data_IF_174257168504
#
_entry.id   IF_174257168504
#
_cell.length_a   1.000
_cell.length_b   1.000
_cell.length_c   1.000
_cell.angle_alpha   90.00
_cell.angle_beta   90.00
_cell.angle_gamma   90.00
#
_symmetry.space_group_name_H-M   'P 1'
#
loop_
_entity.id
_entity.type
_entity.pdbx_description
1 polymer ?
#
# COMPACT_ATOMS: atom_id res chain seq x y z
N UNK A 1 6.88 -14.29 11.92
CA UNK A 1 6.77 -13.32 11.16
C UNK A 1 5.98 -12.78 11.24
N UNK A 2 4.34 -12.63 10.98
CA UNK A 2 3.24 -11.77 11.10
C UNK A 2 3.31 -11.62 12.54
N UNK A 3 3.49 -13.16 13.15
CA UNK A 3 2.65 -12.37 14.53
C UNK A 3 3.75 -11.56 15.37
N UNK A 4 5.09 -11.99 15.33
CA UNK A 4 5.66 -11.53 15.66
C UNK A 4 6.32 -9.69 15.22
N UNK A 5 6.02 -9.70 13.79
CA UNK A 5 5.68 -8.04 13.86
C UNK A 5 4.54 -7.30 15.02
N UNK A 6 3.73 -8.18 14.53
CA UNK A 6 2.51 -7.44 15.65
C UNK A 6 2.98 -7.37 16.80
N UNK A 7 3.83 -8.20 17.61
CA UNK A 7 4.25 -8.38 19.50
C UNK A 7 5.15 -6.95 18.98
N UNK A 8 5.78 -6.85 17.98
CA UNK A 8 6.79 -6.18 17.81
C UNK A 8 5.75 -4.56 18.18
N UNK A 9 5.21 -4.15 17.15
CA UNK A 9 4.25 -3.16 17.12
C UNK A 9 3.72 -2.97 18.21
N UNK A 10 3.02 -4.06 18.96
CA UNK A 10 2.56 -3.72 20.27
C UNK A 10 3.25 -2.91 21.47
N UNK A 11 4.68 -4.05 21.00
CA UNK A 11 5.31 -2.85 22.68
C UNK A 11 6.00 -2.02 22.03
N UNK A 12 6.28 -1.47 20.87
CA UNK A 12 6.21 -0.30 20.63
C UNK A 12 5.32 0.50 20.52
N UNK A 13 3.87 0.29 20.65
CA UNK A 13 2.71 0.66 21.02
C UNK A 13 2.16 1.82 19.88
N UNK A 14 2.92 1.15 18.45
CA UNK A 14 2.21 1.50 17.28
C UNK A 14 0.85 0.84 17.25
N UNK A 15 -0.18 1.36 16.59
CA UNK A 15 -1.64 0.93 16.41
C UNK A 15 -1.57 -0.07 15.23
N UNK A 16 -1.88 -1.50 14.85
CA UNK A 16 -1.69 -2.00 13.38
C UNK A 16 -3.53 -2.46 13.37
N UNK A 17 -4.00 -2.81 12.63
CA UNK A 17 -5.30 -3.20 11.92
C UNK A 17 -5.26 -4.71 11.31
N UNK A 18 -6.28 -5.42 11.74
CA UNK A 18 -6.61 -6.40 11.41
C UNK A 18 -7.60 -6.59 10.25
N UNK A 19 -7.00 -6.01 9.05
CA UNK A 19 -7.81 -6.51 7.93
C UNK A 19 -8.79 -7.60 7.57
N UNK A 20 -10.02 -7.56 7.11
CA UNK A 20 -11.00 -8.99 6.75
C UNK A 20 -10.28 -9.85 5.71
N UNK A 21 -9.68 -8.92 5.05
CA UNK A 21 -9.27 -9.56 4.10
C UNK A 21 -7.86 -9.17 3.23
N UNK A 22 -7.53 -8.58 2.38
CA UNK A 22 -6.64 -7.66 1.31
C UNK A 22 -5.81 -6.22 2.46
N UNK A 23 -5.01 -6.09 2.87
CA UNK A 23 -4.36 -5.45 3.73
C UNK A 23 -4.55 -4.02 2.78
N UNK A 24 -4.12 -3.78 1.23
CA UNK A 24 -4.18 -2.66 0.33
C UNK A 24 -5.67 -2.17 0.51
N UNK A 25 -6.37 -3.27 0.67
CA UNK A 25 -7.88 -2.68 0.21
C UNK A 25 -8.33 -2.38 1.60
N UNK A 26 -8.21 -2.38 2.83
CA UNK A 26 -8.28 -2.09 4.12
C UNK A 26 -7.82 -0.53 4.45
N UNK A 27 -6.34 -0.17 3.72
CA UNK A 27 -5.99 0.70 3.89
C UNK A 27 -6.35 1.68 2.75
N UNK A 28 -6.84 1.21 1.81
CA UNK A 28 -7.53 2.40 1.00
C UNK A 28 -8.95 2.51 1.39
N UNK A 29 -9.68 1.42 1.86
CA UNK A 29 -10.86 2.13 2.91
C UNK A 29 -10.63 2.90 3.90
N UNK A 30 -9.63 3.04 4.81
CA UNK A 30 -9.21 4.06 5.26
C UNK A 30 -8.77 5.35 5.24
N UNK A 31 -8.29 5.39 3.68
CA UNK A 31 -7.93 6.71 3.13
C UNK A 31 -9.21 7.59 2.98
N UNK A 32 -10.36 6.70 2.47
CA UNK A 32 -11.85 7.12 2.16
C UNK A 32 -12.55 7.53 3.26
N UNK A 33 -12.24 6.98 4.64
CA UNK A 33 -13.58 7.13 5.52
C UNK A 33 -12.45 8.85 6.22
N UNK A 34 -11.59 8.96 5.78
CA UNK A 34 -10.33 10.08 6.28
C UNK A 34 -9.18 9.45 7.78
N UNK A 35 -9.62 8.32 8.01
CA UNK A 35 -8.87 7.86 8.98
C UNK A 35 -7.38 8.34 9.03
N UNK A 36 -6.70 8.28 7.75
CA UNK A 36 -5.44 7.90 7.35
C UNK A 36 -5.21 9.26 6.30
N UNK A 37 -4.36 9.39 6.22
CA UNK A 37 -3.45 10.29 5.03
C UNK A 37 -3.41 9.52 3.74
N UNK A 38 -3.22 8.50 3.65
CA UNK A 38 -2.89 7.94 2.58
C UNK A 38 -2.23 6.59 2.82
N UNK A 39 -2.64 5.17 1.94
CA UNK A 39 -1.66 4.21 2.16
C UNK A 39 -0.27 4.33 1.82
N UNK A 40 0.70 3.06 1.90
CA UNK A 40 1.98 3.57 1.76
C UNK A 40 2.00 1.93 1.36
N UNK A 41 2.45 1.66 0.38
CA UNK A 41 3.14 0.36 -0.33
C UNK A 41 4.02 0.45 -1.26
N UNK A 42 4.62 -0.62 -2.04
CA UNK A 42 5.68 -0.48 -2.80
C UNK A 42 4.27 -0.66 -4.17
N UNK A 43 3.40 -1.46 -4.25
CA UNK A 43 2.35 -1.71 -5.32
C UNK A 43 1.13 -1.21 -5.40
N UNK A 44 0.58 -1.45 -6.10
CA UNK A 44 -0.05 0.07 -6.96
C UNK A 44 -1.93 -0.44 -6.57
N UNK A 45 -2.18 -1.23 -5.78
CA UNK A 45 -3.45 -1.97 -5.72
C UNK A 45 -4.33 -1.24 -5.01
N UNK A 46 -3.82 -0.72 -3.85
CA UNK A 46 -4.42 0.00 -3.23
C UNK A 46 -5.35 1.47 -3.66
N UNK A 47 -4.55 2.10 -4.64
CA UNK A 47 -5.02 2.79 -6.22
C UNK A 47 -6.45 2.08 -6.58
N UNK A 48 -6.56 0.95 -6.99
CA UNK A 48 -7.14 0.06 -7.48
C UNK A 48 -8.30 -0.10 -6.78
N UNK A 49 -8.45 -0.70 -5.26
CA UNK A 49 -8.79 -0.25 -4.36
C UNK A 49 -9.87 0.60 -4.20
N UNK A 50 -9.07 1.81 -4.52
CA UNK A 50 -9.39 3.17 -4.53
C UNK A 50 -8.97 4.41 -3.09
N UNK A 51 -7.81 3.81 -2.66
CA UNK A 51 -7.26 4.71 -1.87
C UNK A 51 -6.57 6.32 -2.75
N UNK A 52 -7.52 7.43 -1.63
CA UNK A 52 -7.30 8.40 -2.49
C UNK A 52 -5.55 8.96 -2.67
N UNK A 53 -4.88 8.48 -1.59
CA UNK A 53 -3.71 8.86 -1.48
C UNK A 53 -2.75 7.65 -1.73
N UNK A 54 -1.36 7.07 -2.63
CA UNK A 54 -0.53 6.15 -2.38
C UNK A 54 0.97 6.93 -2.08
N UNK A 55 1.45 6.46 -0.99
CA UNK A 55 2.63 6.97 -0.58
C UNK A 55 3.87 5.72 -1.16
N UNK A 56 4.80 5.21 -1.71
CA UNK A 56 5.59 5.09 -2.13
C UNK A 56 6.92 5.08 -1.86
N UNK A 57 7.74 3.95 -1.61
CA UNK A 57 9.21 4.40 -1.32
C UNK A 57 9.23 4.76 0.24
N UNK A 58 8.23 4.54 1.20
CA UNK A 58 8.32 4.92 2.56
C UNK A 58 9.42 4.00 3.45
N UNK A 59 8.70 2.63 2.92
CA UNK A 59 9.89 2.18 4.24
C UNK A 59 11.31 1.87 3.27
N UNK A 60 11.73 2.26 2.45
CA UNK A 60 13.03 1.76 1.21
C UNK A 60 13.69 2.74 1.55
N UNK A 61 13.13 3.84 1.99
CA UNK A 61 13.74 5.49 1.61
C UNK A 61 15.68 5.40 1.96
N UNK A 62 16.48 5.77 1.18
CA UNK A 62 17.95 5.70 1.45
C UNK A 62 18.25 5.40 0.16
N UNK A 63 19.85 4.79 -0.01
CA UNK A 63 20.66 5.02 -0.94
C UNK A 63 20.79 3.52 -1.24
N UNK A 64 20.02 2.90 -2.14
CA UNK A 64 20.26 1.69 -3.08
C UNK A 64 21.63 1.60 -4.04
N UNK A 65 22.15 0.65 -3.08
CA UNK A 65 22.99 0.01 -4.46
C UNK A 65 23.11 -1.00 -5.22
N UNK A 66 22.96 -0.39 -6.78
CA UNK A 66 22.56 -1.31 -7.85
C UNK A 66 23.75 -2.13 -7.94
N UNK A 67 23.83 -3.84 -8.15
CA UNK A 67 24.70 -4.60 -8.35
C UNK A 67 25.31 -4.55 -9.73
N UNK A 68 24.19 -4.64 -10.62
CA UNK A 68 24.16 -4.09 -11.85
C UNK A 68 25.12 -2.87 -12.97
N UNK A 69 25.11 -1.94 -11.61
CA UNK A 69 25.62 -0.08 -12.61
C UNK A 69 26.17 -0.05 -11.34
N UNK A 70 27.41 0.14 -10.76
CA UNK A 70 27.49 0.75 -9.64
C UNK A 70 27.20 1.67 -9.50
N UNK A 71 26.17 2.35 -8.88
CA UNK A 71 25.78 4.02 -8.47
C UNK A 71 24.68 3.46 -7.35
N UNK A 72 24.83 4.75 -6.76
CA UNK A 72 24.06 4.92 -5.72
C UNK A 72 22.75 5.45 -6.21
N UNK A 73 21.71 5.13 -6.07
CA UNK A 73 20.35 5.92 -6.43
C UNK A 73 19.57 6.60 -5.13
N UNK A 74 19.13 7.48 -5.03
CA UNK A 74 18.64 8.09 -3.35
C UNK A 74 16.86 7.74 -4.27
N UNK A 75 16.40 6.37 -3.45
CA UNK A 75 14.95 6.67 -3.24
C UNK A 75 13.98 7.69 -2.39
N UNK A 76 13.54 8.41 -3.06
CA UNK A 76 12.58 8.98 -2.21
C UNK A 76 11.29 8.72 -2.40
N UNK A 77 10.46 9.21 -1.01
CA UNK A 77 8.88 8.65 -1.59
C UNK A 77 8.37 9.38 -2.23
N UNK A 78 7.36 8.83 -2.98
CA UNK A 78 6.50 9.22 -3.88
C UNK A 78 5.34 9.46 -3.50
N UNK A 79 4.44 10.29 -3.67
CA UNK A 79 3.07 10.54 -3.84
C UNK A 79 2.52 10.34 -5.22
N UNK A 80 1.26 9.09 -4.79
CA UNK A 80 0.39 9.37 -6.09
C UNK A 80 -1.44 9.76 -5.73
N UNK A 81 -1.81 10.56 -6.25
CA UNK A 81 -3.44 11.01 -5.93
C UNK A 81 -4.38 10.17 -6.83
N UNK A 82 -5.38 9.45 -6.44
CA UNK A 82 -5.92 9.07 -7.18
C UNK A 82 -6.83 9.81 -8.47
N UNK A 83 -7.29 11.41 -7.82
CA UNK A 83 -8.21 11.90 -8.55
C UNK A 83 -7.14 12.45 -9.61
N UNK A 84 -5.94 12.92 -9.75
CA UNK A 84 -5.08 13.34 -10.48
C UNK A 84 -4.84 12.31 -11.55
N UNK A 85 -4.54 10.97 -11.27
CA UNK A 85 -4.37 10.04 -11.98
C UNK A 85 -5.28 9.63 -13.17
N UNK A 86 -6.51 9.66 -12.56
CA UNK A 86 -7.62 9.41 -13.12
C UNK A 86 -7.96 10.37 -14.18
N UNK A 87 -7.38 11.86 -13.78
CA UNK A 87 -8.11 12.74 -14.70
C UNK A 87 -6.76 13.26 -15.58
N UNK A 88 -5.55 12.49 -15.40
CA UNK A 88 -4.67 12.40 -16.03
C UNK A 88 -4.95 11.39 -17.60
N UNK A 89 -5.37 10.40 -17.26
CA UNK A 89 -5.91 9.11 -17.82
C UNK A 89 -6.92 9.49 -18.60
N UNK A 90 -7.62 10.52 -17.99
CA UNK A 90 -9.05 10.27 -18.05
C UNK A 90 -10.30 8.89 -18.59
N UNK A 91 -9.49 8.25 -17.35
CA UNK A 91 -10.48 7.24 -17.01
C UNK A 91 -11.39 7.43 -15.88
N UNK A 92 -12.26 6.31 -15.23
CA UNK A 92 -12.88 6.19 -14.60
C UNK A 92 -12.34 5.16 -13.26
N UNK A 93 -12.14 4.80 -12.05
CA UNK A 93 -11.72 3.70 -11.77
C UNK A 93 -12.21 2.44 -11.88
N UNK A 94 -13.52 2.15 -12.69
CA UNK A 94 -13.78 1.23 -12.48
C UNK A 94 -12.97 0.53 -14.48
N UNK A 95 -12.70 1.85 -15.16
CA UNK A 95 -12.35 1.71 -16.26
C UNK A 95 -10.55 1.44 -16.05
N UNK A 96 -9.99 2.03 -14.75
CA UNK A 96 -8.81 1.50 -14.46
C UNK A 96 -8.63 0.34 -13.70
N UNK A 97 -9.60 -0.16 -13.28
CA UNK A 97 -9.51 -1.70 -13.15
C UNK A 97 -9.99 -2.54 -14.49
N UNK A 98 -10.38 -2.13 -15.29
CA UNK A 98 -10.62 -2.80 -16.07
C UNK A 98 -9.43 -3.60 -17.34
N UNK A 99 -8.47 -1.88 -17.44
CA UNK A 99 -7.27 -2.28 -17.89
C UNK A 99 -6.31 -3.10 -17.23
N UNK A 100 -6.32 -2.92 -15.71
CA UNK A 100 -5.19 -4.03 -14.85
C UNK A 100 -5.84 -5.51 -14.99
N UNK A 101 -6.86 -5.89 -15.34
CA UNK A 101 -7.46 -7.08 -15.61
C UNK A 101 -6.64 -7.47 -16.97
N UNK A 102 -7.12 -6.57 -18.27
CA UNK A 102 -6.02 -6.78 -19.29
C UNK A 102 -5.02 -6.91 -19.17
N UNK A 103 -4.22 -6.33 -18.75
CA UNK A 103 -2.42 -6.62 -18.09
C UNK A 103 -2.08 -7.63 -17.38
N UNK A 104 -3.27 -8.08 -16.55
CA UNK A 104 -3.34 -9.33 -15.60
C UNK A 104 -3.19 -8.67 -14.38
N UNK A 105 -3.84 -9.63 -13.08
CA UNK A 105 -3.48 -9.15 -12.03
C UNK A 105 -3.46 -10.36 -11.09
N UNK A 106 -3.26 -10.64 -9.80
CA UNK A 106 -3.19 -11.55 -8.76
C UNK A 106 -4.15 -12.52 -8.62
N UNK A 107 -5.42 -12.13 -9.22
CA UNK A 107 -6.46 -12.78 -9.69
C UNK A 107 -6.62 -13.67 -11.69
N UNK A 108 -5.81 -12.92 -12.58
CA UNK A 108 -5.87 -13.64 -13.61
C UNK A 108 -4.69 -13.42 -14.19
N UNK A 109 -4.39 -13.86 -15.10
CA UNK A 109 -2.88 -14.29 -16.10
C UNK A 109 -3.19 -13.12 -17.03
N UNK A 110 -4.63 -11.93 -17.17
CA UNK A 110 -4.46 -11.60 -18.64
C UNK A 110 -4.06 -11.56 -19.77
N UNK A 111 -4.15 -10.70 -20.26
CA UNK A 111 -4.07 -10.94 -22.00
C UNK A 111 -2.33 -10.79 -22.86
N UNK A 112 -1.93 -11.88 -22.93
CA UNK A 112 -0.74 -12.04 -23.65
C UNK A 112 -0.61 -11.00 -24.61
N UNK A 113 0.61 -9.94 -24.46
CA UNK A 113 0.92 -8.61 -25.30
C UNK A 113 -0.26 -7.47 -25.08
N UNK A 114 -1.14 -7.63 -24.25
CA UNK A 114 -1.71 -6.55 -23.93
C UNK A 114 -0.85 -6.09 -22.39
N UNK A 115 0.31 -4.45 -22.89
CA UNK A 115 0.78 -4.02 -22.09
C UNK A 115 -0.31 -2.39 -21.61
N UNK A 116 0.26 -1.79 -20.63
CA UNK A 116 -0.39 -0.56 -19.97
C UNK A 116 -0.49 0.25 -21.06
N UNK A 117 0.09 0.35 -22.23
CA UNK A 117 0.04 1.79 -22.96
C UNK A 117 -1.22 1.14 -23.97
N UNK A 118 -1.08 -0.19 -24.42
CA UNK A 118 -2.01 -0.98 -25.31
C UNK A 118 -3.41 -1.21 -24.25
N UNK A 119 -3.42 -1.69 -23.23
CA UNK A 119 -4.65 -1.74 -22.39
C UNK A 119 -5.21 -0.44 -22.28
N UNK A 120 -4.93 0.56 -21.81
CA UNK A 120 -4.85 1.98 -21.66
C UNK A 120 -6.23 2.47 -23.18
N UNK A 121 -5.11 2.39 -24.67
CA UNK A 121 -6.20 2.76 -25.61
C UNK A 121 -7.65 1.75 -25.99
N UNK A 122 -7.28 0.58 -25.42
CA UNK A 122 -8.33 -0.19 -25.66
C UNK A 122 -9.30 0.24 -24.92
N UNK A 123 -9.18 0.44 -23.19
CA UNK A 123 -10.25 0.99 -22.75
C UNK A 123 -11.05 2.24 -22.90
N UNK A 124 -10.12 3.10 -23.60
CA UNK A 124 -10.31 4.26 -24.18
C UNK A 124 -11.22 4.28 -25.47
N UNK A 125 -10.61 3.40 -26.07
CA UNK A 125 -11.64 3.32 -27.47
C UNK A 125 -12.96 2.51 -27.31
N UNK A 126 -13.21 1.31 -26.44
CA UNK A 126 -14.24 0.75 -26.16
C UNK A 126 -15.25 0.66 -24.85
N UNK A 127 -14.44 1.17 -24.22
CA UNK A 127 -14.93 1.88 -23.01
C UNK A 127 -15.04 1.38 -21.80
N UNK A 128 -15.29 -0.35 -21.80
CA UNK A 128 -15.26 -1.41 -20.70
C UNK A 128 -14.54 -2.48 -21.49
N UNK A 129 -13.99 -3.40 -20.36
CA UNK A 129 -13.44 -4.94 -20.75
C UNK A 129 -14.73 -5.41 -21.51
N UNK A 130 -15.64 -5.55 -21.86
CA UNK A 130 -16.44 -6.48 -22.16
C UNK A 130 -16.20 -6.51 -23.74
N UNK A 131 -16.83 -4.65 -24.06
CA UNK A 131 -16.65 -4.25 -25.52
C UNK A 131 -14.89 -4.70 -25.96
N UNK A 132 -14.08 -4.36 -25.19
CA UNK A 132 -12.60 -5.01 -25.80
C UNK A 132 -12.85 -6.10 -26.47
N UNK A 133 -13.19 -7.05 -25.24
CA UNK A 133 -13.03 -8.84 -25.80
C UNK A 133 -14.15 -8.89 -27.00
N UNK A 134 -14.88 -8.35 -27.06
CA UNK A 134 -15.80 -8.45 -28.25
C UNK A 134 -14.97 -8.35 -29.83
N UNK A 135 -14.64 -6.53 -29.58
CA UNK A 135 -13.76 -5.78 -30.46
C UNK A 135 -12.61 -6.48 -30.74
N UNK A 136 -11.49 -6.91 -29.92
CA UNK A 136 -10.49 -7.59 -30.44
C UNK A 136 -10.86 -9.47 -30.18
N UNK A 137 -11.50 -9.79 -30.45
CA UNK A 137 -12.11 -11.57 -30.86
C UNK A 137 -10.88 -12.21 -28.81
N UNK A 138 -10.83 -11.52 -28.13
CA UNK A 138 -9.97 -12.20 -26.85
C UNK A 138 -10.85 -12.76 -26.27
N UNK A 139 -10.72 -13.49 -25.73
CA UNK A 139 -11.26 -14.06 -24.20
C UNK A 139 -10.28 -14.34 -23.03
N UNK A 140 -10.85 -13.72 -21.79
CA UNK A 140 -10.36 -14.29 -20.64
C UNK A 140 -10.69 -15.32 -19.92
N UNK A 141 -9.70 -16.24 -19.07
CA UNK A 141 -10.42 -17.34 -19.07
C UNK A 141 -10.42 -16.99 -16.99
N UNK A 142 -11.22 -16.30 -16.69
CA UNK A 142 -11.56 -16.30 -15.12
C UNK A 142 -12.68 -15.32 -15.47
N UNK A 143 -13.66 -15.29 -14.19
CA UNK A 143 -14.97 -14.35 -13.76
C UNK A 143 -14.65 -12.76 -13.43
N UNK A 144 -14.41 -12.07 -14.79
CA UNK A 144 -14.69 -10.69 -14.63
C UNK A 144 -15.12 -10.30 -13.87
N UNK A 145 -15.76 -10.73 -13.83
CA UNK A 145 -17.04 -9.81 -12.78
C UNK A 145 -16.75 -10.03 -11.28
N UNK A 146 -16.30 -11.29 -10.89
CA UNK A 146 -15.82 -11.61 -9.42
C UNK A 146 -14.76 -10.87 -9.08
N UNK A 147 -13.28 -10.46 -9.85
CA UNK A 147 -12.65 -9.78 -10.00
C UNK A 147 -12.82 -8.54 -10.10
N UNK A 148 -13.60 -8.04 -10.80
CA UNK A 148 -13.71 -6.43 -10.74
C UNK A 148 -14.87 -6.25 -9.30
N UNK A 149 -15.06 -7.08 -8.83
CA UNK A 149 -15.94 -6.92 -7.30
C UNK A 149 -15.11 -7.19 -6.56
N UNK A 150 -13.94 -7.90 -6.51
CA UNK A 150 -12.59 -7.78 -5.33
C UNK A 150 -12.25 -6.60 -5.17
N UNK A 151 -11.75 -5.85 -6.65
CA UNK A 151 -11.11 -4.55 -6.42
C UNK A 151 -12.33 -2.98 -6.29
N UNK A 152 -13.29 -2.98 -6.48
CA UNK A 152 -14.20 -1.88 -6.47
C UNK A 152 -15.25 -2.04 -5.21
N UNK A 153 -14.95 -3.66 -4.86
CA UNK A 153 -15.89 -3.71 -3.44
C UNK A 153 -15.52 -4.57 -2.77
N UNK A 154 -14.27 -4.10 -2.29
CA UNK A 154 -13.18 -4.92 -1.31
C UNK A 154 -14.37 -5.36 0.12
N UNK A 155 -14.18 -6.42 0.97
CA UNK A 155 -14.37 -6.25 2.05
C UNK A 155 -13.31 -5.19 2.68
N UNK A 156 -14.09 -4.94 4.01
CA UNK A 156 -13.09 -3.58 4.62
C UNK A 156 -13.94 -3.99 6.04
N UNK A 157 -13.35 -3.29 7.03
CA UNK A 157 -13.86 -3.17 8.43
C UNK A 157 -13.90 -1.68 9.18
N UNK A 158 -14.51 -1.10 9.50
CA UNK A 158 -14.84 -0.12 10.56
C UNK A 158 -14.22 0.02 11.86
N UNK A 159 -14.36 -1.06 12.39
CA UNK A 159 -13.63 -1.53 13.48
C UNK A 159 -12.38 -1.34 13.54
N UNK A 160 -11.94 -0.11 13.20
CA UNK A 160 -10.40 0.19 13.20
C UNK A 160 -9.96 1.52 14.48
N UNK A 161 -9.91 1.10 15.45
CA UNK A 161 -9.59 1.84 16.68
C UNK A 161 -7.71 2.33 16.15
N UNK A 162 -7.50 3.83 15.81
CA UNK A 162 -6.21 3.81 15.65
C UNK A 162 -5.32 5.18 17.20
N UNK A 163 -5.18 4.06 17.95
CA UNK A 163 -4.63 4.35 19.30
C UNK A 163 -3.07 3.93 19.13
N UNK A 164 -2.33 5.37 19.93
CA UNK A 164 -1.05 5.20 20.18
C UNK A 164 -0.46 5.02 21.44
N UNK A 165 -0.10 4.07 21.49
CA UNK A 165 0.17 3.33 23.30
C UNK A 165 1.84 3.76 23.52
N UNK A 166 1.99 4.03 25.01
CA UNK A 166 3.31 4.11 24.80
C UNK A 166 4.10 2.94 24.85
N UNK A 167 5.42 3.42 24.80
CA UNK A 167 6.50 2.04 24.49
C UNK A 167 7.07 1.15 25.31
N UNK A 168 6.55 -0.09 25.54
CA UNK A 168 7.16 -0.68 26.48
C UNK A 168 8.34 -1.65 26.51
N UNK A 169 9.44 -0.47 27.13
CA UNK A 169 10.86 -0.79 27.14
C UNK A 169 11.29 -2.32 27.56
N UNK A 170 10.65 -2.48 28.35
CA UNK A 170 11.05 -4.34 28.88
C UNK A 170 10.70 -5.12 27.95
N UNK A 171 9.66 -5.00 27.52
CA UNK A 171 9.40 -6.16 26.53
C UNK A 171 9.49 -5.93 25.51
N UNK A 172 10.46 -4.92 24.54
CA UNK A 172 11.09 -4.84 23.76
C UNK A 172 12.26 -5.16 23.34
N UNK A 173 12.94 -5.16 24.59
CA UNK A 173 13.88 -5.54 25.30
C UNK A 173 14.24 -7.20 25.60
N UNK A 174 13.17 -7.71 26.08
CA UNK A 174 13.47 -9.60 26.37
C UNK A 174 13.21 -9.45 24.56
N UNK A 175 12.21 -9.50 24.29
CA UNK A 175 11.67 -9.52 22.88
C UNK A 175 13.06 -9.89 21.95
N UNK A 176 13.67 -8.66 21.82
CA UNK A 176 14.35 -8.61 20.55
C UNK A 176 15.92 -8.90 21.17
N UNK A 177 16.42 -8.54 22.32
CA UNK A 177 17.26 -9.03 23.02
C UNK A 177 17.56 -10.51 23.04
N UNK A 178 16.49 -11.07 23.75
CA UNK A 178 16.78 -12.30 24.65
C UNK A 178 16.58 -13.49 23.76
N UNK A 179 15.34 -13.12 23.00
CA UNK A 179 14.62 -14.30 22.43
C UNK A 179 14.86 -13.92 20.93
N UNK A 180 15.68 -13.25 20.36
CA UNK A 180 15.91 -12.99 19.02
C UNK A 180 17.49 -12.09 18.69
N UNK A 181 18.41 -12.24 19.59
CA UNK A 181 19.44 -11.79 19.81
C UNK A 181 19.92 -11.09 19.21
N UNK A 182 19.21 -9.66 19.24
CA UNK A 182 19.74 -8.37 19.13
C UNK A 182 20.89 -7.66 20.14
N UNK A 183 21.58 -7.04 19.38
CA UNK A 183 22.92 -6.26 20.44
C UNK A 183 22.04 -5.47 21.01
N UNK A 184 21.93 -5.32 22.46
CA UNK A 184 21.03 -4.47 23.56
C UNK A 184 21.79 -3.06 23.21
N UNK A 185 23.11 -2.85 22.89
CA UNK A 185 23.06 -1.07 23.47
C UNK A 185 22.57 -0.61 21.48
N UNK A 186 22.33 -1.68 20.63
CA UNK A 186 21.60 -1.13 19.69
C UNK A 186 19.82 -0.87 19.47
N UNK A 187 19.65 -1.69 20.22
CA UNK A 187 18.20 -1.87 20.69
C UNK A 187 17.69 -0.57 21.50
N UNK A 188 18.47 -0.55 22.74
CA UNK A 188 18.47 0.62 23.63
C UNK A 188 18.13 1.79 23.00
N UNK A 189 19.45 2.34 22.06
CA UNK A 189 19.50 3.41 21.16
C UNK A 189 18.31 3.36 20.23
N UNK A 190 17.53 3.05 19.48
CA UNK A 190 16.45 2.70 18.86
C UNK A 190 15.34 3.14 19.77
N UNK A 191 15.11 2.83 21.27
CA UNK A 191 14.24 2.84 21.76
C UNK A 191 13.71 4.01 22.68
N UNK A 192 15.03 4.92 22.56
CA UNK A 192 15.20 6.22 23.09
C UNK A 192 15.34 7.29 21.77
N UNK A 193 15.14 6.95 20.35
CA UNK A 193 14.95 7.54 19.62
C UNK A 193 13.48 7.58 19.36
N UNK A 194 12.54 6.48 19.50
CA UNK A 194 11.04 6.48 19.44
C UNK A 194 10.24 6.95 20.39
N UNK A 195 11.11 6.87 21.66
CA UNK A 195 10.46 7.67 22.79
C UNK A 195 10.50 9.50 22.08
N UNK A 196 11.74 9.40 21.85
CA UNK A 196 12.01 11.31 21.59
C UNK A 196 10.90 11.95 20.24
N UNK A 197 10.85 11.30 18.76
CA UNK A 197 10.14 10.99 18.07
C UNK A 197 8.64 11.06 18.44
N UNK A 198 7.59 10.62 19.40
CA UNK A 198 7.11 10.15 20.14
C UNK A 198 6.23 11.63 20.70
N UNK A 199 7.56 12.24 22.05
CA UNK A 199 7.09 13.64 22.63
C UNK A 199 6.97 14.42 21.13
N UNK A 200 7.52 14.79 20.20
CA UNK A 200 7.82 15.44 19.56
C UNK A 200 6.25 15.43 18.49
N UNK A 201 6.32 14.27 18.11
CA UNK A 201 4.48 14.10 17.13
C UNK A 201 3.71 14.37 18.33
N UNK A 202 3.63 14.54 19.44
CA UNK A 202 2.57 14.77 20.31
C UNK A 202 2.03 16.32 20.19
N UNK A 203 3.59 17.16 20.07
CA UNK A 203 3.79 18.66 19.80
C UNK A 203 3.53 19.39 18.52
N UNK A 204 2.14 19.17 17.83
CA UNK A 204 2.38 20.12 16.64
C UNK A 204 2.15 21.34 16.53
N UNK A 205 3.26 22.45 16.59
CA UNK A 205 3.60 23.19 16.05
C UNK A 205 3.26 24.11 14.71
N UNK A 206 3.02 24.96 14.67
CA UNK A 206 2.52 25.74 13.41
C UNK A 206 3.72 25.75 13.16
N UNK A 207 5.00 25.41 13.12
CA UNK A 207 6.17 25.41 12.31
C UNK A 207 6.52 24.00 11.83
N UNK A 208 5.59 23.04 12.29
CA UNK A 208 5.55 21.83 12.27
C UNK A 208 5.39 21.52 10.70
N UNK A 209 4.31 22.56 9.89
CA UNK A 209 3.59 21.85 8.45
C UNK A 209 4.46 22.82 7.97
#
# INVERSE_FOLDING_TARGET
>A
MAEDSKKLLDYMGIPWVQAPSEGEAQAAYMTRTGDVWASASQDYDSLLFGSLRLVRNLTITGKKFLRKKPRYYRLKPELIKLDETLRELDLTREQLVDMCILMGTDYNEGVKGIGPVKAHKLIKKYGNLERVLEGESISIDADINAIRNIFLNPPATADCELKWEDVDEDGLIVFLVEERGFQRERVKKAIERLRKARIKGKQSTLESY
#
